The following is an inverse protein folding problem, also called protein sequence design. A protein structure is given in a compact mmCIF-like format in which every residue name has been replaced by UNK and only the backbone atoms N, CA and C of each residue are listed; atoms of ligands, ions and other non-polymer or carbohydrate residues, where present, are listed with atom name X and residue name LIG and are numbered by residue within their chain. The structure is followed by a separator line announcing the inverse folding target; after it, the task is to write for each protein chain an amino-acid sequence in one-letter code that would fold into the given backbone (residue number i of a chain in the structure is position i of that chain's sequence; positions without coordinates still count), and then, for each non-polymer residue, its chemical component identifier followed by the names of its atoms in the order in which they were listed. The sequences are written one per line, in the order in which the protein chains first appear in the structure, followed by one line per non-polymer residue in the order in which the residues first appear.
data_IF_605530714241
#
_entry.id   IF_605530714241
#
_cell.length_a   1.000
_cell.length_b   1.000
_cell.length_c   1.000
_cell.angle_alpha   90.00
_cell.angle_beta   90.00
_cell.angle_gamma   90.00
#
_symmetry.space_group_name_H-M   'P 1'
#
loop_
_entity.id
_entity.type
_entity.pdbx_description
1 polymer ?
#
# COMPACT_ATOMS: atom_id res chain seq x y z
N UNK A 1 3.87 13.80 -17.82
CA UNK A 1 4.98 14.60 -17.65
C UNK A 1 5.77 14.49 -16.41
N UNK A 2 7.08 15.01 -16.18
CA UNK A 2 7.50 15.07 -15.18
C UNK A 2 7.08 15.14 -13.19
N UNK A 3 6.22 16.12 -13.56
CA UNK A 3 4.93 16.57 -12.29
C UNK A 3 4.07 15.33 -12.27
N UNK A 4 3.64 14.02 -13.16
CA UNK A 4 2.59 13.23 -12.61
C UNK A 4 3.33 12.11 -12.39
N UNK A 5 2.58 11.34 -11.59
CA UNK A 5 2.81 10.26 -10.53
C UNK A 5 2.35 9.02 -11.11
N UNK A 6 1.82 9.03 -12.58
CA UNK A 6 1.21 8.25 -13.13
C UNK A 6 1.39 7.77 -14.94
N UNK A 7 2.23 6.60 -15.14
CA UNK A 7 2.38 6.55 -16.65
C UNK A 7 0.85 6.80 -16.99
N UNK A 8 1.24 6.94 -18.84
CA UNK A 8 0.10 6.97 -19.81
C UNK A 8 -0.47 5.60 -20.08
N UNK A 9 -1.61 5.44 -19.99
CA UNK A 9 -2.20 4.43 -20.28
C UNK A 9 -2.31 4.10 -22.03
N UNK A 10 -2.40 5.17 -22.81
CA UNK A 10 -2.06 5.48 -23.79
C UNK A 10 -1.62 4.25 -24.99
N UNK A 11 -0.03 3.84 -24.42
CA UNK A 11 0.59 2.62 -25.34
C UNK A 11 0.25 1.09 -25.09
N UNK A 12 -1.07 0.69 -24.34
CA UNK A 12 -1.76 -0.38 -23.95
C UNK A 12 -2.83 -0.29 -24.76
N UNK A 13 -3.60 0.95 -24.85
CA UNK A 13 -5.04 1.31 -25.62
C UNK A 13 -4.63 0.92 -26.76
N UNK A 14 -3.67 1.57 -27.48
CA UNK A 14 -3.01 1.28 -28.75
C UNK A 14 -2.75 -0.24 -29.67
N UNK A 15 -2.19 -1.16 -28.25
CA UNK A 15 -1.51 -2.37 -28.28
C UNK A 15 -0.14 -2.36 -28.55
N UNK A 16 0.42 -0.98 -28.33
CA UNK A 16 1.64 -1.09 -28.39
C UNK A 16 2.94 -1.28 -27.26
N UNK A 17 2.30 -1.36 -26.27
CA UNK A 17 3.09 -2.15 -25.48
C UNK A 17 2.72 -3.10 -24.26
N UNK A 18 3.68 -3.96 -23.94
CA UNK A 18 3.21 -5.22 -22.57
C UNK A 18 3.06 -4.19 -21.55
N UNK A 19 2.65 -5.26 -19.93
CA UNK A 19 2.77 -4.77 -18.76
C UNK A 19 4.03 -3.84 -18.76
N UNK A 20 3.50 -2.22 -17.77
CA UNK A 20 4.64 -1.89 -17.34
C UNK A 20 5.46 -1.73 -16.20
N UNK A 21 5.67 -3.41 -15.91
CA UNK A 21 6.00 -3.66 -14.72
C UNK A 21 5.91 -3.40 -13.29
N UNK A 22 4.54 -2.35 -13.43
CA UNK A 22 3.87 -2.03 -11.66
C UNK A 22 2.98 -3.29 -11.04
N UNK A 23 3.59 -3.84 -9.87
CA UNK A 23 3.27 -5.21 -9.69
C UNK A 23 1.82 -4.42 -8.12
N UNK A 24 2.15 -3.46 -7.86
CA UNK A 24 1.43 -3.23 -6.91
C UNK A 24 0.90 -1.62 -6.93
N UNK A 25 -0.20 -0.78 -6.17
CA UNK A 25 -0.81 0.04 -6.13
C UNK A 25 -0.64 0.66 -4.82
N UNK A 26 -0.19 2.13 -4.95
CA UNK A 26 -0.30 2.97 -3.23
C UNK A 26 -1.72 3.78 -3.65
N UNK A 27 -1.97 4.04 -2.13
CA UNK A 27 -3.50 4.76 -1.83
C UNK A 27 -3.12 5.42 -0.82
N UNK A 28 -3.60 6.87 -0.47
CA UNK A 28 -3.74 7.62 0.52
C UNK A 28 -5.25 7.97 0.91
N UNK A 29 -5.54 8.04 1.66
CA UNK A 29 -6.83 8.20 2.01
C UNK A 29 -6.01 9.48 3.37
N UNK A 30 -6.46 10.59 3.17
CA UNK A 30 -6.15 11.75 4.42
C UNK A 30 -6.40 12.33 5.68
N UNK A 31 -7.98 12.19 4.65
CA UNK A 31 -9.33 12.99 5.69
C UNK A 31 -10.33 12.80 5.05
N UNK A 32 -11.33 13.14 5.25
CA UNK A 32 -12.76 13.32 4.83
C UNK A 32 -13.96 14.45 5.94
N UNK A 33 -13.93 13.84 6.52
CA UNK A 33 -14.72 14.77 7.74
C UNK A 33 -13.94 14.58 9.07
N UNK A 34 -13.01 13.33 9.81
CA UNK A 34 -11.83 13.61 10.56
C UNK A 34 -10.83 12.96 9.98
N UNK A 35 -9.70 13.48 10.46
CA UNK A 35 -8.27 12.74 9.89
C UNK A 35 -8.17 11.40 10.08
N UNK A 36 -7.73 10.68 8.78
CA UNK A 36 -8.24 9.27 8.39
C UNK A 36 -6.61 9.02 7.77
N UNK A 37 -5.25 9.06 8.57
CA UNK A 37 -4.31 9.06 7.96
C UNK A 37 -3.90 7.93 7.03
N UNK A 38 -4.62 7.41 6.21
CA UNK A 38 -4.58 5.94 5.88
C UNK A 38 -3.27 5.97 4.44
N UNK A 39 -2.87 5.00 4.32
CA UNK A 39 -2.09 4.91 3.58
C UNK A 39 -2.58 2.99 3.32
N UNK A 40 -2.34 2.76 1.89
CA UNK A 40 -2.31 1.22 1.56
C UNK A 40 -1.48 1.20 0.55
N UNK A 41 -0.59 -0.16 0.44
CA UNK A 41 0.00 -0.92 -0.73
C UNK A 41 -0.86 -2.42 -1.07
N UNK A 42 -1.33 -2.25 -2.22
CA UNK A 42 -1.92 -3.36 -2.51
C UNK A 42 -1.29 -4.25 -3.91
N UNK A 43 -0.84 -5.16 -3.66
CA UNK A 43 -0.52 -6.08 -4.76
C UNK A 43 -1.41 -6.79 -5.19
N UNK A 44 -1.07 -7.86 -6.41
CA UNK A 44 -2.34 -8.70 -6.63
C UNK A 44 -3.19 -9.61 -5.84
N UNK A 45 -2.22 -10.27 -4.67
CA UNK A 45 -2.25 -10.83 -3.87
C UNK A 45 -2.64 -10.49 -2.61
N UNK A 46 -1.76 -9.35 -1.81
CA UNK A 46 -2.31 -8.74 -0.66
C UNK A 46 -2.23 -7.77 -0.43
N UNK A 47 -2.93 -6.96 0.67
CA UNK A 47 -3.12 -5.58 0.65
C UNK A 47 -2.39 -5.08 2.22
N UNK A 48 -1.76 -3.97 2.25
CA UNK A 48 -1.83 -3.67 3.68
C UNK A 48 -2.58 -2.45 3.59
N UNK A 49 -2.82 -2.28 4.66
CA UNK A 49 -3.41 -0.80 5.47
C UNK A 49 -2.81 -0.15 6.60
N UNK A 50 -1.85 0.61 6.17
CA UNK A 50 -1.71 1.58 7.68
C UNK A 50 -2.79 2.53 8.04
N UNK A 51 -2.98 2.28 9.39
CA UNK A 51 -3.73 3.59 10.14
C UNK A 51 -2.91 4.28 10.95
N UNK A 52 -2.83 5.51 10.88
CA UNK A 52 -1.72 6.05 12.46
C UNK A 52 -2.76 6.03 13.44
N UNK A 53 -3.58 5.45 13.67
CA UNK A 53 -5.09 5.33 15.12
C UNK A 53 -4.76 3.98 15.57
N UNK A 54 -5.13 3.13 14.85
CA UNK A 54 -4.56 1.78 14.79
C UNK A 54 -3.83 0.79 14.55
N UNK A 55 -4.24 -0.63 14.62
CA UNK A 55 -3.18 -1.54 14.17
C UNK A 55 -3.39 -1.37 12.37
N UNK A 56 -2.15 -2.01 12.25
CA UNK A 56 -1.99 -2.13 10.61
C UNK A 56 -3.18 -3.35 9.72
N UNK A 57 -3.51 -3.13 8.85
CA UNK A 57 -4.67 -4.47 8.33
C UNK A 57 -3.94 -4.94 7.33
N UNK A 58 -3.50 -6.59 6.79
CA UNK A 58 -3.49 -7.28 6.01
C UNK A 58 -4.32 -8.62 5.58
N UNK A 59 -4.97 -8.65 4.33
CA UNK A 59 -5.47 -9.11 3.41
C UNK A 59 -5.03 -10.01 2.42
N UNK A 60 -4.83 -11.40 2.72
CA UNK A 60 -4.72 -12.44 1.32
C UNK A 60 -5.91 -12.33 0.47
N UNK A 61 -6.12 -11.88 -0.38
CA UNK A 61 -7.02 -11.46 -1.53
C UNK A 61 -7.35 -12.60 -2.45
N UNK A 62 -6.67 -13.25 -2.45
CA UNK A 62 -6.46 -15.06 -2.78
C UNK A 62 -7.62 -15.99 -2.18
N UNK A 63 -7.75 -15.66 -1.04
CA UNK A 63 -8.68 -16.82 -0.10
C UNK A 63 -9.29 -15.60 0.17
N UNK A 64 -9.21 -14.45 0.89
CA UNK A 64 -10.26 -13.51 1.52
C UNK A 64 -10.21 -12.14 0.35
N UNK A 65 -11.93 -12.61 -0.53
CA UNK A 65 -11.37 -11.87 -1.61
C UNK A 65 -12.08 -10.15 -0.99
N UNK A 66 -13.50 -10.67 0.12
CA UNK A 66 -13.60 -9.32 0.75
C UNK A 66 -13.18 -9.06 1.51
N UNK A 67 -12.04 -9.18 1.95
CA UNK A 67 -11.06 -8.45 3.29
C UNK A 67 -11.72 -8.24 4.46
N UNK A 68 -12.11 -9.57 4.80
CA UNK A 68 -12.71 -9.57 5.82
C UNK A 68 -11.96 -10.52 7.34
N UNK A 69 -10.95 -11.25 6.76
CA UNK A 69 -9.99 -11.19 7.78
C UNK A 69 -8.90 -10.56 8.09
N UNK A 70 -8.22 -9.54 8.76
CA UNK A 70 -6.96 -8.75 9.06
C UNK A 70 -6.10 -10.01 9.63
N UNK A 71 -5.13 -10.09 8.82
CA UNK A 71 -4.18 -11.26 9.46
C UNK A 71 -2.74 -10.28 9.82
N UNK A 72 -3.13 -9.11 9.89
CA UNK A 72 -1.43 -8.73 10.48
C UNK A 72 -0.97 -8.80 11.12
N UNK A 73 -1.31 -9.48 12.80
CA UNK A 73 -0.75 -10.10 13.52
C UNK A 73 -0.31 -11.82 13.81
N UNK A 74 -1.13 -12.09 12.14
CA UNK A 74 -0.99 -13.89 12.14
C UNK A 74 0.65 -13.45 11.74
N UNK A 75 1.28 -14.78 12.62
CA UNK A 75 2.56 -15.03 11.99
C UNK A 75 3.28 -15.68 11.19
N UNK A 76 1.93 -16.25 10.38
CA UNK A 76 2.11 -16.66 9.18
C UNK A 76 2.49 -15.74 7.60
N UNK A 77 1.95 -14.67 8.60
CA UNK A 77 2.38 -13.49 7.00
C UNK A 77 3.48 -12.67 7.81
N UNK A 78 4.25 -12.88 8.61
CA UNK A 78 5.50 -11.96 9.05
C UNK A 78 6.66 -11.78 7.57
N UNK A 79 6.40 -12.79 7.09
CA UNK A 79 7.06 -12.00 5.35
C UNK A 79 6.36 -10.92 4.93
N UNK A 80 5.15 -11.61 4.39
CA UNK A 80 3.92 -10.31 3.36
C UNK A 80 3.87 -9.58 4.93
N UNK A 81 3.92 -9.40 5.96
CA UNK A 81 4.24 -8.07 6.31
C UNK A 81 5.54 -7.20 6.03
N UNK A 82 6.21 -7.99 6.43
CA UNK A 82 7.91 -7.55 5.91
C UNK A 82 7.62 -6.69 4.76
N UNK A 83 7.43 -7.16 3.43
CA UNK A 83 7.64 -7.06 2.01
C UNK A 83 6.19 -5.91 1.86
N UNK A 84 5.39 -5.91 2.71
CA UNK A 84 4.55 -4.54 2.06
C UNK A 84 5.15 -3.31 3.09
N UNK A 85 5.37 -3.64 4.48
CA UNK A 85 5.44 -2.40 4.66
C UNK A 85 6.59 -1.56 4.11
N UNK A 86 8.08 -2.55 3.46
CA UNK A 86 9.22 -2.04 3.35
C UNK A 86 8.53 -1.39 1.60
N UNK A 87 7.86 -1.56 0.98
CA UNK A 87 7.24 -1.27 0.13
C UNK A 87 6.18 -0.15 0.02
N UNK A 88 5.43 0.16 0.91
CA UNK A 88 5.13 1.56 1.54
C UNK A 88 5.80 2.22 2.13
N UNK A 89 7.21 2.11 2.64
CA UNK A 89 7.95 3.08 3.37
C UNK A 89 8.78 3.40 2.13
N UNK A 90 9.19 2.88 0.88
CA UNK A 90 9.36 3.28 -0.62
C UNK A 90 8.49 4.61 -0.94
N UNK A 91 7.42 4.03 -0.99
CA UNK A 91 6.38 5.49 -1.67
C UNK A 91 6.36 6.50 -0.75
N UNK A 92 5.89 6.08 0.73
CA UNK A 92 6.30 7.12 2.15
C UNK A 92 7.88 8.13 1.63
N UNK A 93 8.61 7.69 1.31
CA UNK A 93 9.77 8.17 1.25
C UNK A 93 10.00 8.74 -0.28
N UNK A 94 9.69 8.25 -1.59
CA UNK A 94 9.64 9.03 -3.01
C UNK A 94 8.91 9.70 -2.76
N UNK A 95 7.64 9.67 -2.27
CA UNK A 95 6.87 11.10 -2.41
C UNK A 95 6.98 11.83 -1.31
N UNK A 96 7.94 11.57 -0.20
CA UNK A 96 7.89 12.98 1.05
C UNK A 96 6.62 13.21 1.57
N UNK A 97 6.07 11.63 2.01
CA UNK A 97 4.86 11.85 3.14
C UNK A 97 4.99 12.01 4.32
N UNK A 98 4.28 13.63 4.63
CA UNK A 98 4.37 13.89 6.08
C UNK A 98 4.00 12.85 6.72
N UNK A 99 3.11 12.00 7.10
CA UNK A 99 3.21 11.01 7.82
C UNK A 99 4.21 9.72 8.05
N UNK A 100 5.14 9.74 7.19
CA UNK A 100 6.30 9.00 7.02
C UNK A 100 7.34 8.73 8.39
N UNK A 101 7.78 9.79 9.12
CA UNK A 101 7.66 9.89 10.39
C UNK A 101 7.04 8.65 11.43
N UNK A 102 5.86 8.66 11.56
CA UNK A 102 4.78 8.12 12.21
C UNK A 102 4.90 6.97 11.80
N UNK A 103 4.65 6.41 10.64
CA UNK A 103 4.28 5.15 10.14
C UNK A 103 6.07 4.27 10.39
N UNK A 104 6.84 4.74 10.09
CA UNK A 104 8.25 4.18 10.62
C UNK A 104 8.07 4.23 12.52
N UNK A 105 7.72 4.65 13.20
CA UNK A 105 7.42 4.43 14.72
C UNK A 105 6.77 3.07 15.13
N UNK A 106 5.26 2.90 14.24
CA UNK A 106 4.49 2.14 14.26
C UNK A 106 4.79 0.69 13.87
N UNK A 107 5.51 0.91 12.46
CA UNK A 107 6.25 -0.63 11.24
C UNK A 107 7.06 -1.08 12.92
N UNK A 108 8.08 -0.58 13.69
CA UNK A 108 8.80 -1.03 13.87
C UNK A 108 8.36 -1.76 15.57
N UNK A 109 7.18 -1.61 16.01
CA UNK A 109 6.88 -2.13 16.87
C UNK A 109 5.89 -3.41 16.47
N UNK A 110 5.80 -3.81 15.16
CA UNK A 110 4.95 -4.90 14.35
C UNK A 110 5.36 -6.17 14.15
#
# INVERSE_FOLDING_TARGET
PESMDGESFLPAMIGASGPNGRDEVFCVFDRHFTIANQRMVRTRRHQLTFNSSDTGEIYDLEIDPYQLDNRYHDPNYASVRSDLLNRMERYMTDLGDPVYSWFRRIASEA
#
